data_IF_451790434117
#
_entry.id   IF_451790434117
#
_cell.length_a   1.000
_cell.length_b   1.000
_cell.length_c   1.000
_cell.angle_alpha   90.00
_cell.angle_beta   90.00
_cell.angle_gamma   90.00
#
_symmetry.space_group_name_H-M   'P 1'
#
loop_
_entity.id
_entity.type
_entity.pdbx_description
1 polymer ?
#
# COMPACT_ATOMS: atom_id res chain seq x y z
N UNK A 1 -3.40 -3.89 -12.74
CA UNK A 1 -4.50 -3.00 -12.61
C UNK A 1 -4.39 -2.04 -11.84
N UNK A 2 -5.75 -0.78 -11.82
CA UNK A 2 -5.17 0.29 -10.81
C UNK A 2 -6.54 0.19 -10.32
N UNK A 3 -6.77 0.33 -9.02
CA UNK A 3 -8.25 0.79 -8.07
C UNK A 3 -7.92 2.15 -7.74
N UNK A 4 -8.65 3.05 -8.12
CA UNK A 4 -9.08 4.10 -7.93
C UNK A 4 -10.40 5.00 -8.06
N UNK A 5 -10.40 5.95 -7.46
CA UNK A 5 -11.89 6.67 -7.83
C UNK A 5 -12.09 6.76 -9.32
N UNK A 6 -12.93 6.88 -9.70
CA UNK A 6 -13.38 6.37 -11.26
C UNK A 6 -14.56 7.35 -11.21
N UNK A 7 -15.03 7.89 -12.66
CA UNK A 7 -16.02 8.72 -13.01
C UNK A 7 -16.57 7.57 -14.07
N UNK A 8 -18.11 8.11 -14.00
CA UNK A 8 -18.68 7.29 -15.32
C UNK A 8 -18.79 8.37 -16.23
N UNK A 9 -18.81 7.57 -17.17
CA UNK A 9 -18.58 8.53 -18.49
C UNK A 9 -19.41 8.34 -19.83
N UNK A 10 -20.15 9.29 -20.45
CA UNK A 10 -21.42 9.06 -21.25
C UNK A 10 -20.38 8.69 -22.40
N UNK A 11 -21.59 8.90 -23.96
CA UNK A 11 -21.03 8.42 -25.07
C UNK A 11 -19.69 9.12 -25.56
N UNK A 12 -20.10 10.36 -25.10
CA UNK A 12 -18.86 11.31 -26.10
C UNK A 12 -17.48 11.42 -25.12
N UNK A 13 -17.58 10.57 -23.65
CA UNK A 13 -15.99 10.34 -22.95
C UNK A 13 -16.59 11.43 -21.79
N UNK A 14 -17.54 12.69 -21.73
CA UNK A 14 -18.08 13.22 -20.54
C UNK A 14 -17.94 12.80 -19.22
N UNK A 15 -17.68 12.72 -18.24
CA UNK A 15 -17.54 12.53 -16.79
C UNK A 15 -19.05 13.26 -16.23
N UNK A 16 -19.49 12.82 -15.76
CA UNK A 16 -21.34 13.10 -15.11
C UNK A 16 -21.22 12.83 -13.67
N UNK A 17 -20.89 11.52 -13.49
CA UNK A 17 -21.54 11.41 -12.15
C UNK A 17 -20.00 10.26 -11.13
N UNK A 18 -19.70 10.27 -10.07
CA UNK A 18 -18.77 9.52 -9.65
C UNK A 18 -19.34 8.13 -9.54
N UNK A 19 -18.41 7.21 -10.20
CA UNK A 19 -18.37 6.02 -10.09
C UNK A 19 -17.94 4.90 -8.59
N UNK A 20 -16.53 5.33 -8.64
CA UNK A 20 -16.31 4.62 -7.21
C UNK A 20 -15.57 5.88 -6.30
N UNK A 21 -15.70 5.71 -5.20
CA UNK A 21 -14.96 6.86 -4.20
C UNK A 21 -14.31 5.81 -3.24
N UNK A 22 -13.07 5.91 -3.34
CA UNK A 22 -12.16 5.45 -2.57
C UNK A 22 -11.65 6.20 -1.17
N UNK A 23 -11.89 5.80 -0.23
CA UNK A 23 -12.07 6.63 0.81
C UNK A 23 -11.35 5.85 2.30
N UNK A 24 -11.40 6.92 3.26
CA UNK A 24 -10.42 6.61 4.35
C UNK A 24 -11.32 4.81 5.19
N UNK A 25 -12.08 5.17 5.03
CA UNK A 25 -13.20 3.52 5.41
C UNK A 25 -13.20 2.22 4.66
N UNK A 26 -12.53 2.46 3.13
CA UNK A 26 -13.02 1.19 2.32
C UNK A 26 -11.35 1.12 1.52
N UNK A 27 -10.63 1.86 2.14
CA UNK A 27 -9.24 1.46 1.62
C UNK A 27 -8.36 0.40 1.99
N UNK A 28 -8.55 0.02 3.35
CA UNK A 28 -8.57 -1.46 3.73
C UNK A 28 -9.29 -2.33 3.06
N UNK A 29 -10.57 -2.52 2.44
CA UNK A 29 -10.50 -3.35 1.60
C UNK A 29 -10.40 -3.62 0.12
N UNK A 30 -9.62 -2.82 -0.41
CA UNK A 30 -8.76 -2.40 -1.92
C UNK A 30 -7.55 -2.91 -1.19
N UNK A 31 -6.98 -3.07 -0.15
CA UNK A 31 -5.51 -3.89 0.22
C UNK A 31 -5.83 -5.11 0.28
N UNK A 32 -7.06 -5.68 0.95
CA UNK A 32 -7.66 -7.02 0.80
C UNK A 32 -7.61 -8.02 -0.63
N UNK A 33 -8.76 -6.68 -1.13
CA UNK A 33 -8.67 -7.30 -3.02
C UNK A 33 -7.58 -7.15 -3.93
N UNK A 34 -6.33 -6.22 -3.66
CA UNK A 34 -5.15 -7.16 -3.88
C UNK A 34 -4.69 -7.90 -3.25
N UNK A 35 -4.60 -8.30 -2.47
CA UNK A 35 -4.17 -9.51 -1.43
C UNK A 35 -4.54 -10.68 -2.21
N UNK A 36 -6.06 -10.99 -2.42
CA UNK A 36 -6.85 -11.91 -2.68
C UNK A 36 -6.88 -12.03 -4.27
N UNK A 37 -6.52 -11.19 -5.03
CA UNK A 37 -7.13 -10.83 -6.32
C UNK A 37 -8.07 -10.87 -6.78
N UNK A 38 -9.12 -9.92 -6.16
CA UNK A 38 -10.28 -9.59 -6.65
C UNK A 38 -10.21 -7.96 -7.45
N UNK A 39 -10.69 -8.59 -8.68
CA UNK A 39 -10.51 -7.48 -9.73
C UNK A 39 -12.00 -6.72 -9.71
N UNK A 40 -13.11 -7.07 -9.08
CA UNK A 40 -14.13 -6.61 -9.05
C UNK A 40 -14.42 -5.55 -7.75
N UNK A 41 -14.40 -4.53 -8.13
CA UNK A 41 -14.68 -3.22 -7.05
C UNK A 41 -15.91 -3.52 -6.61
N UNK A 42 -17.17 -3.81 -6.79
CA UNK A 42 -18.29 -4.17 -6.04
C UNK A 42 -18.52 -5.65 -5.76
N UNK A 43 -17.24 -6.48 -5.68
CA UNK A 43 -17.33 -7.85 -5.36
C UNK A 43 -16.94 -8.10 -3.92
N UNK A 44 -18.41 -8.00 -2.82
CA UNK A 44 -18.14 -7.91 -1.20
C UNK A 44 -17.64 -9.12 -0.80
N UNK A 45 -18.11 -10.13 -1.63
CA UNK A 45 -18.39 -11.64 -1.41
C UNK A 45 -17.00 -12.74 -1.32
N UNK A 46 -15.92 -12.24 -2.23
CA UNK A 46 -14.88 -12.81 -2.68
C UNK A 46 -13.65 -12.02 -1.19
N UNK A 47 -14.09 -10.85 -1.22
CA UNK A 47 -13.42 -10.32 -0.44
C UNK A 47 -13.58 -10.81 1.02
N UNK A 48 -14.52 -11.46 1.34
CA UNK A 48 -15.04 -11.57 2.39
C UNK A 48 -14.56 -13.79 3.22
N UNK A 49 -14.35 -13.95 1.74
CA UNK A 49 -14.12 -15.59 1.73
C UNK A 49 -12.77 -15.80 2.15
N UNK A 50 -12.54 -16.24 2.96
CA UNK A 50 -11.08 -16.91 4.12
C UNK A 50 -9.82 -18.00 2.67
N UNK A 51 -8.63 -17.22 2.54
CA UNK A 51 -8.07 -17.54 1.65
C UNK A 51 -6.68 -17.81 2.38
N UNK A 52 -5.92 -19.27 2.21
CA UNK A 52 -4.55 -19.08 3.10
C UNK A 52 -3.39 -18.29 2.23
N UNK A 53 -2.72 -17.70 3.03
CA UNK A 53 -2.11 -16.60 2.62
C UNK A 53 -0.95 -17.34 1.68
N UNK A 54 -0.59 -18.13 1.90
CA UNK A 54 0.48 -19.18 0.40
C UNK A 54 -0.46 -18.78 -0.89
N UNK A 55 -1.91 -19.26 -0.64
CA UNK A 55 -2.72 -18.86 -2.00
C UNK A 55 -2.86 -17.88 -2.13
N UNK A 56 -2.78 -16.64 -1.86
CA UNK A 56 -2.95 -15.56 -2.04
C UNK A 56 -1.85 -15.06 -3.45
N UNK A 57 -2.67 -14.54 -4.03
CA UNK A 57 -2.27 -14.15 -5.30
C UNK A 57 -0.73 -12.60 -5.26
N UNK A 58 -0.86 -12.13 -4.07
CA UNK A 58 -0.05 -10.94 -3.63
C UNK A 58 0.16 -11.51 -2.00
N UNK A 59 0.67 -11.90 -1.54
CA UNK A 59 0.92 -12.04 -0.11
C UNK A 59 1.41 -10.20 0.44
N UNK A 60 1.21 -9.99 1.74
CA UNK A 60 1.16 -8.73 2.37
C UNK A 60 2.79 -8.40 2.59
N UNK A 61 3.64 -9.15 2.76
CA UNK A 61 4.83 -9.22 2.52
C UNK A 61 5.39 -8.43 1.49
N UNK A 62 4.75 -8.68 0.24
CA UNK A 62 5.50 -8.35 -0.90
C UNK A 62 4.20 -6.97 -1.25
N UNK A 63 4.32 -6.64 -0.25
CA UNK A 63 3.21 -4.92 -0.07
C UNK A 63 4.26 -3.75 0.16
N UNK A 64 4.53 -2.78 -0.85
CA UNK A 64 4.49 -1.69 -0.15
C UNK A 64 3.36 -1.15 -0.41
N UNK A 65 3.37 0.36 1.03
CA UNK A 65 2.20 1.12 0.68
C UNK A 65 2.76 2.23 1.54
N UNK A 66 2.39 3.13 0.42
CA UNK A 66 2.64 4.72 0.88
C UNK A 66 1.65 5.18 0.99
N UNK A 67 1.59 6.51 2.13
CA UNK A 67 0.55 7.24 2.86
C UNK A 67 0.90 8.34 3.29
N UNK A 68 0.14 9.83 3.14
CA UNK A 68 0.36 10.77 3.99
C UNK A 68 -0.75 10.93 4.85
N UNK A 69 -0.02 10.98 6.18
CA UNK A 69 -0.69 11.60 7.39
C UNK A 69 -1.47 10.39 8.28
N UNK A 70 -2.78 11.02 9.06
CA UNK A 70 -3.47 10.28 10.02
C UNK A 70 -4.06 9.23 9.63
N UNK A 71 -4.71 9.74 8.28
CA UNK A 71 -6.16 8.73 7.61
C UNK A 71 -5.63 7.55 7.41
N UNK A 72 -4.21 7.10 7.20
CA UNK A 72 -3.82 6.33 6.08
C UNK A 72 -3.37 5.40 7.67
N UNK A 73 -2.98 5.90 9.11
CA UNK A 73 -2.69 4.75 9.75
C UNK A 73 -2.83 3.27 10.04
N UNK A 74 -4.69 3.46 9.57
CA UNK A 74 -4.88 1.97 9.92
C UNK A 74 -4.17 0.77 8.88
N UNK A 75 -4.30 1.56 7.31
CA UNK A 75 -3.72 0.88 6.48
C UNK A 75 -2.42 0.62 6.38
N UNK A 76 -0.89 1.67 6.78
CA UNK A 76 0.05 1.10 7.09
C UNK A 76 0.02 0.55 8.26
N UNK A 77 -0.90 0.71 9.53
CA UNK A 77 -0.57 -1.26 10.15
C UNK A 77 -0.86 -2.03 9.72
N UNK A 78 -1.75 -1.99 8.77
CA UNK A 78 -2.45 -3.50 8.31
C UNK A 78 -1.25 -4.31 7.97
N UNK A 79 -0.70 -3.17 6.51
CA UNK A 79 0.33 -4.21 6.23
C UNK A 79 2.22 -4.31 7.00
N UNK A 80 2.00 -3.58 7.59
CA UNK A 80 3.29 -3.67 8.62
C UNK A 80 2.58 -4.61 9.41
N UNK A 81 1.84 -5.42 9.79
CA UNK A 81 1.55 -6.07 10.85
C UNK A 81 1.47 -7.60 10.10
N UNK A 82 1.10 -7.54 9.05
CA UNK A 82 1.58 -8.64 8.02
C UNK A 82 2.70 -8.70 7.15
N UNK A 83 3.78 -8.17 7.43
CA UNK A 83 4.88 -8.22 6.74
C UNK A 83 5.48 -7.01 6.09
N UNK A 84 4.32 -6.49 5.35
CA UNK A 84 4.92 -5.89 4.33
C UNK A 84 5.81 -4.27 4.62
N UNK A 85 5.99 -3.14 3.63
CA UNK A 85 6.55 -2.36 3.98
C UNK A 85 5.70 -1.49 3.97
N UNK A 86 5.34 -0.51 5.24
CA UNK A 86 4.68 0.71 5.24
C UNK A 86 5.29 2.21 5.63
N UNK A 87 5.61 3.47 4.59
CA UNK A 87 6.23 4.42 4.32
C UNK A 87 5.36 5.64 4.55
N UNK A 88 5.28 6.52 5.42
CA UNK A 88 4.78 7.37 5.42
C UNK A 88 5.47 8.73 4.86
N UNK A 89 4.63 9.47 3.85
CA UNK A 89 5.38 10.54 3.28
C UNK A 89 4.89 11.95 3.73
N UNK A 90 5.75 13.31 3.66
CA UNK A 90 5.43 14.46 4.50
C UNK A 90 6.27 15.31 3.22
N UNK A 91 5.22 16.45 3.21
CA UNK A 91 5.59 17.35 1.87
C UNK A 91 6.79 18.16 3.07
N UNK A 92 8.16 17.95 2.41
CA UNK A 92 9.79 18.90 2.84
C UNK A 92 9.00 20.23 3.13
N UNK A 93 8.38 21.00 2.46
CA UNK A 93 8.14 22.33 2.08
C UNK A 93 7.60 22.69 3.50
N UNK A 94 6.76 21.52 4.12
CA UNK A 94 5.91 22.28 5.19
C UNK A 94 6.27 22.33 6.58
N UNK A 95 6.92 23.29 7.41
CA UNK A 95 7.58 23.33 8.64
C UNK A 95 6.82 22.60 9.06
N UNK A 96 7.45 21.70 10.31
CA UNK A 96 6.71 20.89 11.16
C UNK A 96 6.20 19.40 10.67
N UNK A 97 6.16 18.94 9.28
CA UNK A 97 5.67 17.89 8.97
C UNK A 97 6.53 16.73 9.64
N UNK A 98 8.11 16.93 9.63
CA UNK A 98 9.06 15.62 9.65
C UNK A 98 8.66 15.28 10.94
N UNK A 99 8.48 16.34 11.92
CA UNK A 99 8.51 16.25 13.30
C UNK A 99 6.78 14.90 13.74
N UNK A 100 6.19 15.83 12.91
CA UNK A 100 4.60 15.03 12.94
C UNK A 100 4.83 14.08 12.73
N UNK A 101 5.52 13.56 11.57
CA UNK A 101 5.70 12.06 10.99
C UNK A 101 6.44 11.35 11.81
N UNK A 102 7.14 11.54 12.00
CA UNK A 102 8.77 11.02 13.28
C UNK A 102 8.10 10.32 14.49
N UNK A 103 6.63 11.01 15.55
CA UNK A 103 5.85 10.91 15.68
C UNK A 103 5.43 9.24 15.50
N UNK A 104 5.09 8.99 14.44
CA UNK A 104 4.47 8.04 13.57
C UNK A 104 4.88 6.38 13.66
N UNK A 105 6.50 7.03 13.23
CA UNK A 105 7.81 5.84 13.90
C UNK A 105 7.91 5.41 15.08
N UNK A 106 7.72 6.30 16.32
CA UNK A 106 8.11 6.39 17.47
C UNK A 106 6.98 5.48 18.42
N UNK A 107 5.52 5.74 17.92
CA UNK A 107 4.64 4.99 17.99
C UNK A 107 4.49 3.52 17.39
N UNK A 108 5.18 2.84 16.84
CA UNK A 108 5.45 1.80 15.73
C UNK A 108 4.59 1.68 14.86
N UNK A 109 3.80 2.50 14.07
CA UNK A 109 2.44 2.76 13.23
C UNK A 109 3.24 2.41 11.80
N UNK A 110 4.81 2.39 11.60
CA UNK A 110 5.13 2.71 10.03
C UNK A 110 6.31 2.42 10.31
N UNK A 111 6.64 1.92 9.34
CA UNK A 111 8.29 1.28 9.02
C UNK A 111 9.15 2.19 8.75
N UNK A 112 8.83 3.55 7.85
CA UNK A 112 9.80 4.62 7.37
C UNK A 112 9.15 5.55 7.01
N UNK A 113 9.87 6.56 7.20
CA UNK A 113 9.31 7.76 6.94
C UNK A 113 10.15 8.56 5.47
N UNK A 114 9.68 9.79 4.88
CA UNK A 114 10.52 10.07 3.84
C UNK A 114 9.61 11.13 3.20
N UNK A 115 10.70 12.09 2.70
CA UNK A 115 10.00 13.24 2.29
C UNK A 115 8.73 12.70 0.95
N UNK A 116 7.99 13.40 0.37
CA UNK A 116 7.71 13.43 -0.98
C UNK A 116 8.13 13.66 -2.36
N UNK A 117 9.50 13.28 -2.06
CA UNK A 117 9.65 13.96 -3.15
C UNK A 117 10.73 12.16 -4.00
N UNK A 118 9.81 11.99 -5.00
CA UNK A 118 10.03 10.74 -6.37
C UNK A 118 10.93 11.12 -7.25
N UNK A 119 11.98 11.73 -6.87
CA UNK A 119 12.50 12.20 -7.65
C UNK A 119 14.30 10.79 -7.76
N UNK A 120 14.71 10.88 -9.17
CA UNK A 120 15.84 9.70 -9.16
C UNK A 120 16.77 10.11 -8.05
N UNK A 121 17.11 9.11 -7.32
CA UNK A 121 18.21 9.13 -6.44
C UNK A 121 17.93 9.49 -4.91
N UNK A 122 16.30 9.98 -4.74
CA UNK A 122 15.88 10.90 -3.79
C UNK A 122 16.13 9.79 -2.43
N UNK A 123 15.63 10.21 -1.35
CA UNK A 123 15.45 9.07 0.08
C UNK A 123 13.97 7.89 -0.32
N UNK A 124 13.05 8.82 -0.79
CA UNK A 124 12.11 7.73 -1.26
C UNK A 124 12.65 6.66 -2.60
N UNK A 125 13.44 6.96 -3.51
CA UNK A 125 13.68 5.95 -4.73
C UNK A 125 15.03 5.31 -3.65
N UNK A 126 15.53 5.43 -3.46
CA UNK A 126 16.20 4.51 -2.84
C UNK A 126 16.17 3.79 -2.13
N UNK A 127 14.92 4.13 -1.06
CA UNK A 127 14.58 2.95 -0.21
C UNK A 127 12.95 2.54 -0.41
N UNK A 128 12.54 2.51 -1.96
CA UNK A 128 12.03 1.71 -2.51
C UNK A 128 12.89 0.83 -3.77
N UNK A 129 13.84 1.08 -4.49
CA UNK A 129 14.76 -0.21 -4.48
C UNK A 129 15.07 -0.39 -3.34
N UNK A 130 15.64 -0.59 -2.36
CA UNK A 130 16.24 -1.47 -1.30
C UNK A 130 14.99 -2.28 -0.76
N UNK A 131 14.09 -1.91 -0.42
CA UNK A 131 12.83 -2.72 -0.41
C UNK A 131 12.42 -3.96 -1.69
N UNK A 132 12.23 -3.43 -2.59
CA UNK A 132 12.50 -4.76 -3.98
C UNK A 132 13.83 -5.63 -3.08
N UNK A 133 15.00 -4.86 -3.42
CA UNK A 133 15.86 -5.75 -3.61
C UNK A 133 16.21 -7.24 -2.03
N UNK A 134 15.79 -6.28 -0.64
CA UNK A 134 15.38 -7.29 0.22
C UNK A 134 13.93 -8.24 -0.09
N UNK A 135 13.09 -8.24 -1.15
CA UNK A 135 12.24 -9.34 -1.51
C UNK A 135 12.49 -9.86 -2.78
N UNK A 136 13.14 -9.45 -2.92
CA UNK A 136 14.17 -10.69 -4.32
C UNK A 136 14.52 -11.53 -3.53
N UNK A 137 15.74 -11.11 -2.05
CA UNK A 137 16.54 -11.71 -1.45
C UNK A 137 15.58 -12.65 -0.44
N UNK A 138 14.73 -12.22 0.05
CA UNK A 138 13.57 -13.33 0.52
C UNK A 138 12.77 -14.27 -0.04
N UNK A 139 12.42 -14.00 -1.11
CA UNK A 139 12.06 -14.99 -2.26
C UNK A 139 13.02 -15.79 -2.50
N UNK A 140 14.23 -15.78 -2.94
CA UNK A 140 15.18 -16.41 -3.36
C UNK A 140 15.37 -16.92 -2.03
N UNK A 141 15.51 -16.41 -0.94
CA UNK A 141 16.29 -17.77 0.29
C UNK A 141 14.68 -18.79 0.80
N UNK A 142 13.48 -18.24 0.58
CA UNK A 142 12.12 -19.65 1.05
C UNK A 142 12.21 -20.43 -0.37
N UNK A 143 12.72 -20.04 -1.49
CA UNK A 143 12.93 -20.72 -2.37
C UNK A 143 14.25 -22.62 -2.38
N UNK A 144 14.96 -21.74 -1.36
CA UNK A 144 16.59 -22.53 -1.11
C UNK A 144 16.02 -23.54 -0.02
N UNK A 145 15.01 -23.05 0.99
CA UNK A 145 14.62 -23.76 2.22
C UNK A 145 13.39 -25.05 1.55
N UNK A 146 12.94 -25.08 1.12
CA UNK A 146 11.56 -25.62 0.08
C UNK A 146 12.56 -26.90 -0.74
N UNK A 147 13.52 -26.68 -0.74
CA UNK A 147 14.62 -27.99 -1.44
C UNK A 147 14.72 -28.98 -0.60
N UNK A 148 14.25 -29.08 0.13
CA UNK A 148 14.39 -30.28 1.72
C UNK A 148 13.66 -31.36 1.85
#
# INVERSE_FOLDING_TARGET
KIYACSFLYDVDGIAYWPAVAVNYTNKTQFIFKINKGVESVFDSKLVNRYIPEKERPVPFHHMIYVGDGTTDIPCMRLVKNFGGHSIAVYNPDQKGARKEMASLIHDNRVNHVCPADYTEGSDMDLLVRTIIDKLDLDDRLDRLEVVK
#
